data_IF_950217641940
#
_entry.id   IF_950217641940
#
_cell.length_a   1.000
_cell.length_b   1.000
_cell.length_c   1.000
_cell.angle_alpha   90.00
_cell.angle_beta   90.00
_cell.angle_gamma   90.00
#
_symmetry.space_group_name_H-M   'P 1'
#
loop_
_entity.id
_entity.type
_entity.pdbx_description
1 polymer ?
#
# COMPACT_ATOMS: atom_id res chain seq x y z
N UNK A 1 9.29 21.68 -4.02
CA UNK A 1 9.83 22.38 -5.00
C UNK A 1 11.16 21.09 -5.88
N UNK A 2 11.51 19.69 -4.99
CA UNK A 2 12.66 18.77 -5.25
C UNK A 2 11.35 17.74 -6.10
N UNK A 3 9.68 17.59 -6.05
CA UNK A 3 9.44 16.60 -6.36
C UNK A 3 8.76 16.62 -7.80
N UNK A 4 8.50 18.00 -8.62
CA UNK A 4 8.42 18.66 -9.87
C UNK A 4 9.34 17.92 -11.05
N UNK A 5 10.12 17.68 -10.72
CA UNK A 5 11.15 17.30 -12.16
C UNK A 5 10.71 15.85 -12.17
N UNK A 6 10.47 14.98 -10.97
CA UNK A 6 10.37 13.34 -11.50
C UNK A 6 8.78 13.42 -12.05
N UNK A 7 8.13 13.74 -11.84
CA UNK A 7 6.46 13.89 -11.94
C UNK A 7 6.48 14.16 -13.36
N UNK A 8 7.61 14.67 -14.26
CA UNK A 8 7.91 14.67 -15.84
C UNK A 8 8.51 13.61 -16.40
N UNK A 9 9.24 13.01 -15.55
CA UNK A 9 10.32 12.04 -16.38
C UNK A 9 9.07 10.61 -16.27
N UNK A 10 9.03 9.96 -17.51
CA UNK A 10 7.95 9.34 -18.25
C UNK A 10 8.69 8.09 -17.99
N UNK A 11 9.99 7.82 -18.29
CA UNK A 11 10.82 6.68 -18.26
C UNK A 11 11.02 6.26 -16.52
N UNK A 12 10.85 6.78 -15.75
CA UNK A 12 11.03 6.55 -14.24
C UNK A 12 9.86 6.13 -13.58
N UNK A 13 8.37 6.40 -14.56
CA UNK A 13 7.31 6.34 -14.35
C UNK A 13 7.16 4.57 -14.66
N UNK A 14 7.52 4.28 -15.82
CA UNK A 14 7.62 3.18 -16.41
C UNK A 14 7.94 2.32 -15.67
N UNK A 15 9.67 2.29 -15.23
CA UNK A 15 10.12 1.82 -14.30
C UNK A 15 9.66 1.39 -13.34
N UNK A 16 8.77 2.39 -12.51
CA UNK A 16 8.04 2.40 -11.27
C UNK A 16 6.98 1.30 -11.40
N UNK A 17 6.54 1.11 -12.55
CA UNK A 17 4.92 0.16 -12.84
C UNK A 17 5.77 -1.23 -12.81
N UNK A 18 6.80 -1.45 -13.98
CA UNK A 18 7.53 -2.97 -13.99
C UNK A 18 8.26 -3.18 -12.42
N UNK A 19 8.23 -2.51 -11.28
CA UNK A 19 8.82 -2.45 -10.50
C UNK A 19 7.91 -3.36 -9.25
N UNK A 20 6.62 -2.19 -10.06
CA UNK A 20 4.64 -2.58 -9.06
C UNK A 20 4.40 -3.89 -9.39
N UNK A 21 4.94 -4.64 -10.50
CA UNK A 21 4.58 -5.43 -11.36
C UNK A 21 5.00 -6.70 -11.02
N UNK A 22 6.45 -6.48 -10.95
CA UNK A 22 6.84 -7.86 -10.49
C UNK A 22 6.78 -8.41 -9.22
N UNK A 23 7.15 -7.21 -7.73
CA UNK A 23 6.72 -7.34 -7.04
C UNK A 23 5.00 -7.58 -6.32
N UNK A 24 4.43 -7.83 -7.29
CA UNK A 24 2.86 -8.26 -7.17
C UNK A 24 2.88 -9.21 -7.92
N UNK A 25 3.93 -9.79 -8.62
CA UNK A 25 3.50 -11.05 -9.70
C UNK A 25 3.35 -12.25 -9.06
N UNK A 26 3.01 -12.52 -7.51
CA UNK A 26 2.35 -13.53 -7.50
C UNK A 26 1.40 -14.02 -6.66
N UNK A 27 0.64 -12.52 -6.95
CA UNK A 27 -0.99 -12.34 -6.74
C UNK A 27 -1.30 -11.97 -8.19
N UNK A 28 -2.09 -12.92 -9.00
CA UNK A 28 -2.60 -12.94 -10.20
C UNK A 28 -4.04 -11.91 -10.03
N UNK A 29 -4.38 -11.91 -9.42
CA UNK A 29 -5.17 -10.22 -8.74
C UNK A 29 -5.51 -9.11 -9.39
N UNK A 30 -4.07 -9.03 -8.98
CA UNK A 30 -3.25 -7.71 -9.18
C UNK A 30 -2.08 -7.49 -10.31
N UNK A 31 -2.94 -6.45 -11.28
CA UNK A 31 -2.80 -5.80 -13.22
C UNK A 31 -1.91 -4.92 -12.50
N UNK A 32 -1.11 -5.03 -13.44
CA UNK A 32 -0.09 -3.50 -13.65
C UNK A 32 0.03 -3.39 -15.25
N UNK A 33 -0.49 -2.73 -16.21
CA UNK A 33 -0.24 -2.76 -17.61
C UNK A 33 0.90 -2.58 -18.40
N UNK A 34 1.78 -3.75 -19.30
CA UNK A 34 2.75 -3.64 -19.84
C UNK A 34 3.33 -2.63 -20.35
N UNK A 35 4.31 -1.74 -20.21
CA UNK A 35 5.24 -0.81 -21.15
C UNK A 35 5.56 -1.13 -22.14
N UNK A 36 5.53 -0.10 -23.56
CA UNK A 36 5.79 -0.59 -23.93
C UNK A 36 6.83 0.75 -25.08
N UNK A 37 8.26 0.18 -24.57
CA UNK A 37 9.47 1.04 -24.44
C UNK A 37 10.05 1.83 -25.19
N UNK A 38 9.70 0.52 -26.96
CA UNK A 38 10.05 1.15 -27.58
C UNK A 38 9.10 2.41 -28.21
N UNK A 39 7.94 2.79 -27.52
CA UNK A 39 7.29 3.54 -27.82
C UNK A 39 7.35 4.64 -26.59
N UNK A 40 8.27 4.77 -25.99
CA UNK A 40 7.82 5.54 -24.50
C UNK A 40 9.50 6.62 -24.24
N UNK A 41 9.19 7.35 -23.82
CA UNK A 41 10.20 8.42 -23.89
C UNK A 41 9.77 9.35 -22.87
N UNK A 42 11.32 10.32 -22.22
CA UNK A 42 10.99 11.18 -21.29
C UNK A 42 9.62 12.17 -21.32
N UNK A 43 9.15 12.14 -22.52
CA UNK A 43 7.93 13.15 -22.65
C UNK A 43 6.29 12.30 -22.91
N UNK A 44 6.50 11.03 -22.98
CA UNK A 44 5.55 9.93 -23.64
C UNK A 44 5.46 8.47 -22.69
N UNK A 45 4.64 8.37 -21.87
CA UNK A 45 4.40 6.99 -21.39
C UNK A 45 3.49 6.43 -22.66
N UNK A 46 3.82 5.06 -23.07
CA UNK A 46 3.30 4.13 -23.58
C UNK A 46 2.79 2.92 -22.96
N UNK A 47 1.47 2.27 -22.60
CA UNK A 47 1.47 1.23 -21.65
C UNK A 47 0.45 -0.07 -22.41
N UNK A 48 0.49 -0.66 -22.04
CA UNK A 48 -0.82 -1.51 -22.39
C UNK A 48 -2.90 -0.75 -21.96
N UNK A 49 -3.45 -0.77 -22.84
CA UNK A 49 -4.96 -0.39 -22.30
C UNK A 49 -5.69 -1.48 -21.48
N UNK A 50 -5.66 -0.96 -20.59
CA UNK A 50 -6.88 -2.20 -19.39
C UNK A 50 -8.31 -1.26 -19.85
N UNK A 51 -9.19 -1.75 -20.08
CA UNK A 51 -10.36 -2.04 -19.92
C UNK A 51 -10.93 -2.45 -18.76
N UNK A 52 -11.43 -1.78 -17.64
CA UNK A 52 -11.49 -1.54 -16.85
C UNK A 52 -13.04 -0.93 -15.94
N UNK A 53 -13.58 -1.04 -14.78
CA UNK A 53 -14.45 -0.43 -13.89
C UNK A 53 -13.88 0.54 -13.25
N UNK A 54 -13.95 1.88 -13.17
CA UNK A 54 -13.48 2.82 -12.18
C UNK A 54 -14.11 2.36 -10.99
N UNK A 55 -12.94 2.51 -9.69
CA UNK A 55 -13.42 1.49 -8.63
C UNK A 55 -14.52 2.29 -8.41
N UNK A 56 -14.72 3.62 -8.45
CA UNK A 56 -15.90 4.42 -7.68
C UNK A 56 -16.99 4.19 -8.25
N UNK A 57 -16.67 3.90 -9.46
CA UNK A 57 -18.53 3.33 -10.09
C UNK A 57 -18.97 2.10 -9.48
N UNK A 58 -19.24 1.99 -8.41
CA UNK A 58 -20.15 0.85 -7.36
C UNK A 58 -21.41 0.39 -8.17
N UNK A 59 -21.95 1.06 -8.85
CA UNK A 59 -23.38 0.64 -9.88
C UNK A 59 -22.73 -0.39 -11.03
N UNK A 60 -21.92 0.03 -12.17
CA UNK A 60 -21.09 -0.92 -12.80
C UNK A 60 -20.58 -2.38 -12.26
N UNK A 61 -20.12 -2.04 -11.14
CA UNK A 61 -19.28 -3.14 -10.55
C UNK A 61 -20.59 -4.14 -10.04
N UNK A 62 -21.72 -3.75 -9.30
CA UNK A 62 -22.35 -4.40 -9.13
C UNK A 62 -23.54 -5.20 -10.47
N UNK A 63 -23.40 -4.33 -11.49
CA UNK A 63 -24.06 -4.71 -12.84
C UNK A 63 -23.10 -5.24 -13.51
N UNK A 64 -21.71 -5.56 -13.28
CA UNK A 64 -20.67 -6.41 -13.74
C UNK A 64 -20.55 -7.93 -12.49
N UNK A 65 -21.48 -7.57 -11.84
CA UNK A 65 -21.74 -9.36 -10.89
C UNK A 65 -20.10 -9.12 -9.64
N UNK A 66 -19.62 -7.75 -9.79
CA UNK A 66 -18.61 -7.64 -8.89
C UNK A 66 -19.25 -7.17 -7.45
N UNK A 67 -18.59 -7.86 -6.47
CA UNK A 67 -18.57 -7.09 -4.56
C UNK A 67 -17.78 -6.09 -4.78
N UNK A 68 -18.14 -4.92 -4.41
CA UNK A 68 -17.40 -3.92 -4.01
C UNK A 68 -16.71 -3.97 -2.52
N UNK A 69 -17.57 -4.66 -1.60
CA UNK A 69 -16.12 -4.93 -0.27
C UNK A 69 -15.33 -5.87 -0.80
N UNK A 70 -15.28 -7.24 -1.59
CA UNK A 70 -14.16 -8.05 -2.05
C UNK A 70 -12.71 -6.83 -2.71
N UNK A 71 -13.52 -6.05 -4.00
CA UNK A 71 -12.50 -4.60 -4.39
C UNK A 71 -11.91 -3.98 -3.00
N UNK A 72 -12.63 -3.78 -2.46
CA UNK A 72 -11.97 -2.79 -1.52
C UNK A 72 -11.16 -3.68 -0.28
N UNK A 73 -11.13 -5.20 0.09
CA UNK A 73 -10.63 -6.03 0.75
C UNK A 73 -8.92 -6.31 -0.10
N UNK A 74 -8.89 -6.40 -1.61
CA UNK A 74 -8.21 -6.51 -2.36
C UNK A 74 -7.50 -5.50 -2.46
N UNK A 75 -7.44 -4.30 -2.41
CA UNK A 75 -7.42 -2.39 -2.57
C UNK A 75 -6.69 -2.62 -1.02
N UNK A 76 -6.51 -2.95 -0.13
CA UNK A 76 -6.53 -3.15 1.42
C UNK A 76 -4.92 -4.22 1.35
N UNK A 77 -5.08 -5.17 0.66
CA UNK A 77 -3.91 -6.34 1.09
C UNK A 77 -3.38 -5.89 -0.42
N UNK A 78 -3.10 -5.31 -1.85
CA UNK A 78 -2.35 -4.68 -1.98
C UNK A 78 -1.36 -3.76 -1.70
N UNK A 79 -2.04 -2.65 -0.56
CA UNK A 79 -1.40 -1.62 -0.05
C UNK A 79 -0.42 -1.99 1.50
N UNK A 80 -1.07 -3.31 1.83
CA UNK A 80 -0.35 -3.77 3.10
C UNK A 80 0.50 -4.53 2.56
N UNK A 81 0.72 -5.30 1.46
CA UNK A 81 2.04 -6.05 0.94
C UNK A 81 2.51 -5.07 0.24
N UNK A 82 2.59 -3.79 -0.61
CA UNK A 82 3.87 -3.36 -0.82
C UNK A 82 4.01 -2.17 0.78
N UNK A 83 3.29 -2.04 1.14
CA UNK A 83 4.50 -0.73 2.48
C UNK A 83 4.76 -1.93 3.38
N UNK A 84 4.28 -2.52 3.31
CA UNK A 84 5.02 -3.71 4.87
C UNK A 84 5.70 -4.94 4.70
N UNK A 85 5.67 -5.48 3.65
CA UNK A 85 6.64 -6.68 2.82
C UNK A 85 7.80 -6.12 1.72
N UNK A 86 7.02 -5.32 0.77
CA UNK A 86 8.13 -5.37 -0.52
C UNK A 86 8.61 -3.33 0.00
N UNK A 87 8.21 -2.98 0.83
CA UNK A 87 9.09 -1.55 1.13
C UNK A 87 8.89 -0.73 0.08
N UNK A 88 8.86 -0.78 -1.40
CA UNK A 88 8.00 0.29 -2.42
C UNK A 88 6.16 -0.17 -2.92
N UNK A 89 6.09 1.10 -2.99
CA UNK A 89 4.91 1.42 -2.81
C UNK A 89 4.10 2.43 -3.80
N UNK A 90 2.64 2.23 -4.57
CA UNK A 90 2.31 3.39 -5.21
C UNK A 90 1.80 4.38 -4.40
N UNK A 91 2.05 5.72 -4.55
CA UNK A 91 2.12 6.46 -3.69
C UNK A 91 0.84 7.70 -3.57
N UNK A 92 0.36 7.18 -4.75
CA UNK A 92 -1.35 8.13 -5.26
C UNK A 92 -2.30 7.65 -5.15
N UNK A 93 -2.77 6.91 -4.43
CA UNK A 93 -4.21 5.84 -3.96
C UNK A 93 -5.57 6.67 -4.56
N UNK A 94 -5.29 7.78 -5.83
CA UNK A 94 -6.05 8.40 -6.44
C UNK A 94 -7.22 7.15 -6.65
N UNK A 95 -8.91 7.51 -6.71
CA UNK A 95 -9.46 6.54 -7.32
C UNK A 95 -9.63 6.47 -9.14
N UNK A 96 -8.99 7.62 -9.96
CA UNK A 96 -8.66 7.67 -11.29
C UNK A 96 -7.81 6.89 -11.53
N UNK A 97 -6.83 6.25 -10.35
CA UNK A 97 -5.55 5.14 -10.68
C UNK A 97 -5.84 3.82 -10.73
N UNK A 98 -7.17 3.69 -10.64
CA UNK A 98 -7.45 2.24 -10.11
C UNK A 98 -8.73 1.86 -10.76
N UNK A 99 -8.71 0.93 -11.50
CA UNK A 99 -9.60 0.23 -12.19
C UNK A 99 -9.92 -1.54 -11.82
N UNK A 100 -11.23 -1.52 -11.92
CA UNK A 100 -11.67 -3.33 -11.15
C UNK A 100 -12.45 -3.78 -12.68
N UNK A 101 -11.44 -4.73 -12.79
CA UNK A 101 -11.72 -6.30 -13.87
C UNK A 101 -12.31 -7.33 -13.37
N UNK A 102 -13.22 -8.13 -14.68
CA UNK A 102 -14.08 -9.15 -14.18
C UNK A 102 -13.07 -10.41 -13.15
N UNK A 103 -13.73 -11.33 -11.93
CA UNK A 103 -12.79 -12.32 -11.63
C UNK A 103 -12.46 -11.85 -10.26
N UNK A 104 -12.98 -10.69 -9.07
CA UNK A 104 -12.61 -9.57 -9.28
C UNK A 104 -10.99 -9.17 -8.84
N UNK A 105 -10.52 -8.57 -10.30
CA UNK A 105 -8.64 -8.16 -10.07
C UNK A 105 -9.09 -6.39 -10.39
N UNK A 106 -7.32 -5.85 -9.27
CA UNK A 106 -7.64 -4.75 -9.16
C UNK A 106 -6.35 -4.35 -10.42
N UNK A 107 -6.48 -3.51 -11.50
CA UNK A 107 -5.63 -2.86 -11.93
C UNK A 107 -5.03 -1.31 -11.45
N UNK A 108 -3.67 -1.51 -11.38
CA UNK A 108 -3.08 -0.09 -11.14
C UNK A 108 -2.81 0.69 -12.22
N UNK A 109 -3.02 2.40 -13.19
CA UNK A 109 -2.70 2.64 -13.99
C UNK A 109 -1.70 3.90 -13.59
N UNK A 110 -0.84 4.64 -12.96
CA UNK A 110 -0.31 5.44 -13.10
C UNK A 110 1.19 5.39 -11.44
N UNK A 111 2.08 5.40 -11.88
CA UNK A 111 3.17 5.43 -11.20
C UNK A 111 3.99 6.45 -10.95
N UNK A 112 3.72 7.75 -11.28
CA UNK A 112 4.67 8.88 -10.97
C UNK A 112 5.33 9.30 -9.70
N UNK A 113 4.05 8.81 -8.57
CA UNK A 113 4.26 8.93 -7.01
C UNK A 113 4.92 7.65 -6.60
N UNK A 114 5.13 6.89 -7.27
CA UNK A 114 5.80 5.73 -6.49
C UNK A 114 6.73 5.66 -5.78
N UNK A 115 6.96 5.16 -3.98
CA UNK A 115 8.03 5.47 -3.29
C UNK A 115 8.51 4.45 -3.25
N UNK A 116 10.21 4.16 -2.60
CA UNK A 116 10.40 3.15 -1.87
C UNK A 116 11.02 3.56 -0.12
N UNK A 117 11.05 2.62 0.39
CA UNK A 117 11.26 3.08 1.51
C UNK A 117 12.72 2.38 2.02
N UNK A 118 13.67 3.48 2.67
CA UNK A 118 15.19 2.15 3.08
C UNK A 118 14.38 1.08 3.94
N UNK A 119 15.60 0.26 3.98
CA UNK A 119 15.38 -1.04 4.61
C UNK A 119 14.94 -0.67 5.88
N UNK A 120 16.15 0.05 6.48
CA UNK A 120 16.13 0.19 7.86
C UNK A 120 14.37 1.15 8.57
N UNK A 121 14.19 1.43 7.97
CA UNK A 121 12.50 2.68 7.96
C UNK A 121 12.05 1.29 7.78
N UNK A 122 11.65 1.44 6.46
CA UNK A 122 10.47 -0.42 6.74
C UNK A 122 10.53 -1.51 7.81
N UNK A 123 11.97 -1.67 8.33
CA UNK A 123 11.78 -2.65 9.66
C UNK A 123 10.98 -2.13 10.76
N UNK A 124 11.50 -0.71 11.12
CA UNK A 124 11.04 -0.10 12.32
C UNK A 124 9.54 0.49 11.42
N UNK A 125 9.25 0.01 10.72
CA UNK A 125 7.85 0.72 10.61
C UNK A 125 7.14 -0.52 10.89
N UNK A 126 7.54 -1.38 10.24
CA UNK A 126 6.72 -3.18 10.68
C UNK A 126 6.65 -3.20 11.98
N UNK A 127 7.45 -3.42 12.52
CA UNK A 127 7.58 -3.14 14.23
C UNK A 127 6.71 -2.41 15.15
N UNK A 128 6.33 -1.06 14.09
CA UNK A 128 5.86 0.04 15.02
C UNK A 128 4.03 -0.40 14.70
N UNK A 129 3.64 -1.34 13.51
CA UNK A 129 2.34 -1.67 13.18
C UNK A 129 2.37 -3.08 13.88
N UNK A 130 3.22 -3.62 14.23
CA UNK A 130 3.25 -5.20 14.94
C UNK A 130 2.71 -4.62 16.40
N UNK A 131 3.68 -3.63 16.92
CA UNK A 131 3.27 -3.58 18.37
C UNK A 131 2.06 -2.52 18.46
N UNK A 132 1.58 -1.76 17.88
CA UNK A 132 0.35 -1.27 18.14
C UNK A 132 -0.91 -2.39 18.11
N UNK A 133 -0.67 -3.29 17.17
CA UNK A 133 -1.84 -4.06 17.02
C UNK A 133 -1.54 -5.01 18.03
N UNK A 134 -0.72 -5.89 18.48
CA UNK A 134 -0.81 -6.47 20.16
C UNK A 134 -1.21 -5.79 21.17
N UNK A 135 -1.05 -4.19 20.88
CA UNK A 135 -1.25 -3.17 22.22
C UNK A 135 -0.12 -3.48 23.22
N UNK A 136 1.35 -3.55 22.49
CA UNK A 136 2.39 -3.55 23.59
C UNK A 136 3.12 -1.69 23.04
N UNK A 137 3.29 -1.13 24.54
CA UNK A 137 3.05 0.58 24.67
C UNK A 137 4.64 0.51 24.31
N UNK A 138 5.08 -0.45 25.47
CA UNK A 138 6.63 -0.16 25.54
C UNK A 138 7.35 -0.34 23.66
N UNK A 139 7.26 -1.68 23.21
CA UNK A 139 7.55 -1.44 21.27
C UNK A 139 7.14 -0.39 20.67
N UNK A 140 5.85 -0.22 21.41
CA UNK A 140 5.45 1.22 20.02
C UNK A 140 6.25 2.70 20.42
N UNK A 141 6.51 2.67 21.50
CA UNK A 141 7.38 4.02 21.71
C UNK A 141 8.66 3.46 21.34
N UNK A 142 8.78 2.77 21.48
CA UNK A 142 10.54 2.10 20.97
C UNK A 142 10.65 2.73 19.86
N UNK A 143 9.81 1.90 18.42
CA UNK A 143 9.37 2.01 17.11
C UNK A 143 9.63 2.85 17.17
N UNK A 144 8.55 4.32 17.12
CA UNK A 144 8.70 5.79 16.58
C UNK A 144 9.55 6.44 17.12
N UNK A 145 10.68 5.78 17.98
CA UNK A 145 12.13 6.29 18.35
C UNK A 145 12.70 6.04 17.36
N UNK A 146 12.61 4.97 16.76
CA UNK A 146 13.56 4.10 15.47
C UNK A 146 13.17 5.02 14.44
N UNK A 147 12.03 5.42 14.25
CA UNK A 147 11.68 6.13 13.00
C UNK A 147 11.69 7.53 13.05
N UNK A 148 12.47 7.93 14.00
CA UNK A 148 12.84 9.39 14.23
C UNK A 148 12.19 10.52 14.74
N UNK A 149 10.85 9.84 15.36
CA UNK A 149 9.78 10.52 16.25
C UNK A 149 10.66 11.08 17.49
N UNK A 150 10.38 11.85 17.84
CA UNK A 150 10.75 13.00 18.79
C UNK A 150 9.88 13.87 19.61
N UNK A 151 9.50 13.92 20.36
CA UNK A 151 8.98 15.00 21.93
C UNK A 151 9.63 15.68 22.34
N UNK A 152 9.01 16.73 22.38
CA UNK A 152 9.45 18.08 22.70
C UNK A 152 9.37 17.72 24.39
N UNK A 153 8.66 17.04 25.24
CA UNK A 153 8.79 16.93 26.82
C UNK A 153 9.14 15.29 26.60
N UNK A 154 9.78 14.48 25.73
CA UNK A 154 10.07 13.08 25.35
C UNK A 154 9.48 12.13 26.64
N UNK A 155 8.08 12.84 26.42
CA UNK A 155 6.64 12.12 27.01
C UNK A 155 6.60 11.21 26.56
N UNK A 156 6.22 9.54 26.28
CA UNK A 156 6.00 8.40 25.77
C UNK A 156 4.49 8.54 25.46
N UNK A 157 3.66 9.36 26.49
CA UNK A 157 2.36 9.19 26.46
C UNK A 157 1.97 9.96 24.85
N UNK A 158 2.82 10.46 24.25
CA UNK A 158 2.67 11.53 22.92
C UNK A 158 2.79 10.36 22.09
N UNK A 159 3.56 9.58 22.01
CA UNK A 159 4.00 8.96 21.42
C UNK A 159 3.18 7.59 20.85
N UNK A 160 2.61 7.50 21.87
CA UNK A 160 1.10 6.09 22.77
C UNK A 160 0.31 6.81 21.82
N UNK A 161 -0.24 8.11 22.08
CA UNK A 161 -1.64 8.95 21.66
C UNK A 161 -1.83 8.86 19.86
N UNK A 162 -0.34 9.29 19.66
CA UNK A 162 -0.09 9.14 18.10
C UNK A 162 -0.51 7.75 17.49
N UNK A 163 0.40 6.85 17.91
CA UNK A 163 -0.06 5.44 17.82
C UNK A 163 -1.50 4.88 17.81
N UNK A 164 -2.34 5.28 18.73
CA UNK A 164 -4.06 5.45 18.84
C UNK A 164 -4.37 6.09 17.64
N UNK A 165 -4.15 7.12 17.39
CA UNK A 165 -4.66 7.92 16.47
C UNK A 165 -4.58 7.14 15.33
N UNK A 166 -2.87 6.52 14.60
CA UNK A 166 -2.99 6.16 13.47
C UNK A 166 -3.49 5.06 13.21
N UNK A 167 -3.68 3.76 14.14
CA UNK A 167 -4.44 2.30 14.12
C UNK A 167 -5.25 2.25 15.13
N UNK A 168 -4.91 3.01 16.33
CA UNK A 168 -5.89 2.90 17.56
C UNK A 168 -7.55 2.19 17.39
N UNK A 169 -7.84 3.27 16.07
CA UNK A 169 -9.40 2.68 15.46
C UNK A 169 -9.80 1.50 15.25
N UNK A 170 -8.57 1.12 13.95
CA UNK A 170 -8.77 -0.24 13.35
C UNK A 170 -8.46 -1.19 14.07
N UNK A 171 -7.48 -1.46 15.33
CA UNK A 171 -7.59 -2.23 16.51
C UNK A 171 -8.38 -2.37 17.40
N UNK A 172 -9.20 -0.84 17.66
CA UNK A 172 -10.63 -0.97 18.40
C UNK A 172 -11.68 -1.67 17.97
N UNK A 173 -11.73 -1.56 16.98
CA UNK A 173 -13.28 -1.90 15.73
C UNK A 173 -12.82 -3.33 15.66
N UNK A 174 -11.99 -3.97 15.49
CA UNK A 174 -11.18 -5.46 14.93
C UNK A 174 -11.90 -6.09 16.47
N UNK A 175 -11.96 -5.75 17.79
CA UNK A 175 -12.23 -6.57 18.98
C UNK A 175 -13.86 -7.22 18.28
N UNK A 176 -14.27 -6.60 17.68
CA UNK A 176 -16.01 -6.51 17.19
C UNK A 176 -15.94 -7.40 15.91
N UNK A 177 -14.96 -7.80 15.23
CA UNK A 177 -14.38 -8.70 14.15
C UNK A 177 -13.70 -9.96 13.77
N UNK A 178 -13.17 -9.93 14.98
CA UNK A 178 -11.62 -10.79 15.11
C UNK A 178 -11.81 -11.79 14.90
N UNK A 179 -12.08 -12.07 13.62
CA UNK A 179 -11.23 -13.58 12.66
C UNK A 179 -10.00 -13.91 13.10
N UNK A 180 -10.01 -15.22 13.60
CA UNK A 180 -8.66 -15.51 14.29
C UNK A 180 -7.69 -15.90 13.22
N UNK A 181 -8.08 -15.94 12.31
CA UNK A 181 -7.56 -16.70 10.93
C UNK A 181 -6.61 -15.20 10.76
N UNK A 182 -7.10 -14.06 10.46
CA UNK A 182 -6.41 -13.36 10.06
C UNK A 182 -4.61 -12.55 11.30
N UNK A 183 -4.90 -13.16 12.48
CA UNK A 183 -3.66 -13.08 13.46
C UNK A 183 -2.80 -13.86 12.71
N UNK A 184 -3.01 -14.65 12.77
CA UNK A 184 -2.10 -16.12 11.70
C UNK A 184 -1.17 -15.33 10.57
N UNK A 185 -2.13 -14.86 10.03
CA UNK A 185 -1.48 -14.45 8.06
C UNK A 185 -0.72 -13.25 8.82
N UNK A 186 -0.97 -12.18 9.78
CA UNK A 186 -0.13 -11.21 9.67
C UNK A 186 1.10 -11.51 10.52
N UNK A 187 1.18 -12.57 11.53
CA UNK A 187 2.17 -13.14 11.81
C UNK A 187 3.47 -13.89 10.56
N UNK A 188 2.55 -14.62 9.54
CA UNK A 188 3.00 -15.11 8.66
C UNK A 188 3.63 -13.66 7.66
N UNK A 189 3.21 -12.92 7.75
CA UNK A 189 3.47 -11.75 6.66
C UNK A 189 4.81 -11.21 7.41
N UNK A 190 4.72 -10.98 8.95
CA UNK A 190 5.72 -10.34 9.87
C UNK A 190 7.12 -11.32 9.65
N UNK A 191 6.76 -13.04 9.97
CA UNK A 191 8.05 -13.55 9.65
C UNK A 191 8.71 -13.42 8.20
N UNK A 192 7.90 -13.27 7.27
CA UNK A 192 9.12 -12.42 6.12
C UNK A 192 10.10 -11.64 5.96
N UNK A 193 9.05 -10.57 6.61
CA UNK A 193 9.72 -8.51 6.71
C UNK A 193 10.54 -8.69 7.90
N UNK A 194 10.88 -9.58 9.09
CA UNK A 194 11.44 -9.63 10.17
C UNK A 194 12.56 -10.65 10.23
#
# INVERSE_FOLDING_TARGET
ERMMPLELDFINEGRNAERVAQELSVRPEFVVPGILWDLTSRRVLTMEYIDGIKVTDVAAMRAAGIDPKQVAQLLTEAYCEMLLINGFFHADPHPGNLLVLPGPKLAFVDFGLSKGFPPAFLRAFVRLTHAILVNDEQATVQAFRDLGFRTKSNDPRTLLALGDAFLGRAVRERRTYADPDMASEVNAMLARVL
#
